data_IF_156587271037
#
_entry.id   IF_156587271037
#
_cell.length_a   1.000
_cell.length_b   1.000
_cell.length_c   1.000
_cell.angle_alpha   90.00
_cell.angle_beta   90.00
_cell.angle_gamma   90.00
#
_symmetry.space_group_name_H-M   'P 1'
#
loop_
_entity.id
_entity.type
_entity.pdbx_description
1 polymer ?
#
# COMPACT_ATOMS: atom_id res chain seq x y z
N UNK A 1 -10.36 25.67 24.27
CA UNK A 1 -9.52 24.29 23.84
C UNK A 1 -10.44 23.34 24.10
N UNK A 2 -11.12 22.84 23.33
CA UNK A 2 -11.69 21.42 24.17
C UNK A 2 -10.85 20.31 23.45
N UNK A 3 -10.62 19.10 24.51
CA UNK A 3 -9.77 17.58 24.33
C UNK A 3 -11.23 16.98 24.10
N UNK A 4 -10.72 15.94 22.72
CA UNK A 4 -11.70 14.73 22.81
C UNK A 4 -12.98 14.84 22.14
N UNK A 5 -12.85 15.20 20.36
CA UNK A 5 -13.43 14.42 19.38
C UNK A 5 -12.45 13.48 19.14
N UNK A 6 -12.74 12.20 19.04
CA UNK A 6 -12.06 11.10 18.65
C UNK A 6 -12.58 11.44 17.18
N UNK A 7 -10.81 11.71 16.23
CA UNK A 7 -10.80 11.34 15.02
C UNK A 7 -12.17 10.41 14.25
N UNK A 8 -13.38 10.82 13.88
CA UNK A 8 -14.63 9.51 13.96
C UNK A 8 -13.75 8.50 13.02
N UNK A 9 -14.35 7.54 13.82
CA UNK A 9 -13.94 6.09 13.45
C UNK A 9 -14.73 5.77 11.77
N UNK A 10 -14.29 6.09 10.86
CA UNK A 10 -15.03 5.57 9.29
C UNK A 10 -15.06 4.43 9.14
N UNK A 11 -16.12 3.82 10.17
CA UNK A 11 -16.35 2.49 9.87
C UNK A 11 -16.58 1.89 8.29
N UNK A 12 -16.98 2.78 7.86
CA UNK A 12 -17.38 2.83 5.87
C UNK A 12 -16.23 1.76 5.56
N UNK A 13 -14.77 3.20 5.91
CA UNK A 13 -13.91 2.78 5.07
C UNK A 13 -12.67 1.57 5.47
N UNK A 14 -13.38 1.18 6.98
CA UNK A 14 -12.45 -0.06 7.51
C UNK A 14 -13.34 -1.44 6.55
N UNK A 15 -14.48 -0.99 6.48
CA UNK A 15 -15.63 -2.37 5.94
C UNK A 15 -15.11 -2.35 4.75
N UNK A 16 -14.56 -1.20 3.63
CA UNK A 16 -14.01 -1.33 2.50
C UNK A 16 -12.96 -2.20 2.55
N UNK A 17 -11.92 -1.65 3.23
CA UNK A 17 -10.45 -2.63 3.81
C UNK A 17 -11.17 -3.97 4.21
N UNK A 18 -11.86 -4.22 4.62
CA UNK A 18 -12.39 -5.78 5.31
C UNK A 18 -12.26 -6.65 3.95
N UNK A 19 -13.76 -5.90 3.27
CA UNK A 19 -13.87 -6.18 1.52
C UNK A 19 -12.63 -6.59 0.95
N UNK A 20 -11.74 -5.56 0.69
CA UNK A 20 -10.31 -5.69 -0.28
C UNK A 20 -9.82 -6.93 0.29
N UNK A 21 -9.44 -7.15 1.89
CA UNK A 21 -8.86 -8.24 1.89
C UNK A 21 -9.56 -9.11 1.83
N UNK A 22 -10.86 -9.76 1.88
CA UNK A 22 -11.43 -10.46 1.66
C UNK A 22 -11.60 -11.03 -0.19
N UNK A 23 -11.70 -10.70 -0.79
CA UNK A 23 -11.39 -10.43 -2.46
C UNK A 23 -10.07 -11.23 -2.87
N UNK A 24 -8.85 -10.67 -1.72
CA UNK A 24 -7.80 -11.29 -1.94
C UNK A 24 -7.69 -12.90 -1.14
N UNK A 25 -8.16 -13.20 0.13
CA UNK A 25 -8.28 -13.90 0.77
C UNK A 25 -9.29 -15.34 -0.35
N UNK A 26 -10.39 -14.63 -0.75
CA UNK A 26 -10.87 -15.96 -1.34
C UNK A 26 -10.85 -15.89 -2.88
N UNK A 27 -9.18 -15.35 -3.49
CA UNK A 27 -8.81 -15.75 -4.12
C UNK A 27 -7.93 -16.93 -4.23
N UNK A 28 -7.42 -16.19 -3.11
CA UNK A 28 -6.04 -17.71 -2.81
C UNK A 28 -6.84 -18.96 -2.02
N UNK A 29 -8.43 -19.09 -1.63
CA UNK A 29 -8.71 -20.19 -1.65
C UNK A 29 -9.37 -20.71 -2.52
N UNK A 30 -9.45 -20.07 -3.70
CA UNK A 30 -10.06 -21.05 -5.44
C UNK A 30 -11.81 -20.74 -5.23
N UNK A 31 -11.99 -19.82 -4.45
CA UNK A 31 -13.67 -19.64 -4.44
C UNK A 31 -13.94 -19.60 -5.93
N UNK A 32 -14.80 -20.40 -6.44
CA UNK A 32 -15.49 -20.24 -7.83
C UNK A 32 -16.16 -18.31 -8.25
N UNK A 33 -15.66 -18.16 -9.08
CA UNK A 33 -16.23 -16.28 -9.67
C UNK A 33 -15.42 -15.12 -8.67
N UNK A 34 -14.25 -15.53 -7.60
CA UNK A 34 -13.63 -14.75 -6.64
C UNK A 34 -11.88 -14.65 -8.24
N UNK A 35 -11.94 -15.00 -9.37
CA UNK A 35 -10.92 -14.83 -9.79
C UNK A 35 -9.66 -13.71 -10.21
N UNK A 36 -9.82 -12.42 -9.07
CA UNK A 36 -9.25 -11.21 -9.17
C UNK A 36 -8.76 -10.62 -8.13
N UNK A 37 -8.83 -11.65 -7.43
CA UNK A 37 -7.45 -11.31 -6.23
C UNK A 37 -6.86 -9.86 -5.95
N UNK A 38 -6.20 -9.67 -7.66
CA UNK A 38 -5.42 -8.62 -7.22
C UNK A 38 -6.27 -7.03 -7.64
N UNK A 39 -7.35 -7.53 -7.93
CA UNK A 39 -8.07 -6.27 -7.54
C UNK A 39 -8.39 -5.71 -6.34
N UNK A 40 -8.29 -7.14 -5.29
CA UNK A 40 -8.56 -6.36 -3.80
C UNK A 40 -7.21 -5.66 -3.47
N UNK A 41 -6.22 -6.09 -3.94
CA UNK A 41 -4.62 -4.60 -3.76
C UNK A 41 -4.88 -3.67 -4.04
N UNK A 42 -5.70 -3.37 -5.47
CA UNK A 42 -5.65 -2.15 -6.14
C UNK A 42 -6.40 -1.20 -5.46
N UNK A 43 -7.57 -1.90 -4.79
CA UNK A 43 -8.32 -1.25 -3.55
C UNK A 43 -8.00 -1.22 -2.57
N UNK A 44 -7.39 -1.92 -2.07
CA UNK A 44 -6.24 -1.54 -1.14
C UNK A 44 -5.19 -0.51 -1.24
N UNK A 45 -4.87 -0.18 -1.77
CA UNK A 45 -4.02 1.05 -2.10
C UNK A 45 -4.61 1.84 -2.50
N UNK A 46 -5.50 2.24 -3.42
CA UNK A 46 -6.51 3.12 -3.23
C UNK A 46 -6.69 3.94 -1.84
N UNK A 47 -7.55 2.74 -0.86
CA UNK A 47 -8.21 3.48 0.31
C UNK A 47 -7.20 3.83 1.11
N UNK A 48 -5.88 2.97 0.70
CA UNK A 48 -4.87 3.52 2.15
C UNK A 48 -4.10 5.07 1.49
N UNK A 49 -4.08 5.18 0.44
CA UNK A 49 -4.15 6.38 -0.85
C UNK A 49 -4.99 7.75 0.49
N UNK A 50 -6.20 7.27 0.16
CA UNK A 50 -6.89 8.17 0.31
C UNK A 50 -7.06 9.09 2.11
N UNK A 51 -6.93 7.83 3.30
CA UNK A 51 -7.12 7.54 4.13
C UNK A 51 -5.58 8.71 4.72
N UNK A 52 -4.48 8.13 4.37
CA UNK A 52 -2.99 8.64 4.59
C UNK A 52 -3.26 10.20 3.97
N UNK A 53 -3.83 10.55 2.76
CA UNK A 53 -3.94 12.05 2.12
C UNK A 53 -4.50 12.80 2.93
N UNK A 54 -6.21 11.99 3.25
CA UNK A 54 -7.07 12.80 4.10
C UNK A 54 -6.50 13.03 5.53
N UNK A 55 -5.64 12.54 6.46
CA UNK A 55 -5.51 12.88 7.49
C UNK A 55 -3.96 13.41 8.19
N UNK A 56 -3.12 13.72 6.30
CA UNK A 56 -2.25 14.67 6.72
C UNK A 56 -2.99 15.95 6.40
N UNK A 57 -3.37 16.02 4.88
CA UNK A 57 -4.27 17.17 5.10
C UNK A 57 -4.78 17.60 6.19
N UNK A 58 -5.95 17.19 6.96
CA UNK A 58 -6.39 17.76 7.87
C UNK A 58 -5.64 18.00 9.33
N UNK A 59 -3.90 17.24 9.72
CA UNK A 59 -3.31 17.46 10.75
C UNK A 59 -3.08 18.94 10.18
N UNK A 60 -2.36 18.62 9.31
CA UNK A 60 -1.45 20.08 8.97
C UNK A 60 -2.74 21.11 8.45
N UNK A 61 -3.35 21.39 8.07
CA UNK A 61 -4.63 21.99 7.87
C UNK A 61 -5.26 22.59 9.21
N UNK A 62 -5.46 22.04 10.48
CA UNK A 62 -6.28 21.86 11.93
C UNK A 62 -5.19 22.71 12.76
N UNK A 63 -3.31 22.18 12.41
CA UNK A 63 -2.57 22.46 13.60
C UNK A 63 -1.62 23.40 12.70
N UNK A 64 -0.90 23.58 11.65
CA UNK A 64 -0.51 24.05 10.90
C UNK A 64 0.92 23.31 10.66
N UNK A 65 0.93 22.42 11.20
CA UNK A 65 2.32 21.58 10.92
C UNK A 65 1.77 20.12 11.30
N UNK A 66 2.86 18.57 10.72
CA UNK A 66 2.63 17.39 11.21
C UNK A 66 3.55 16.78 11.71
N UNK A 67 2.81 15.72 12.51
CA UNK A 67 3.94 15.17 13.64
C UNK A 67 3.83 13.67 13.01
N UNK A 68 5.21 13.72 12.07
CA UNK A 68 5.90 12.34 11.81
C UNK A 68 5.77 11.20 13.07
N UNK A 69 6.43 11.55 14.62
CA UNK A 69 6.56 10.99 15.41
C UNK A 69 5.11 10.29 15.99
N UNK A 70 4.19 10.68 16.16
CA UNK A 70 2.69 10.48 16.58
C UNK A 70 2.13 9.47 15.37
N UNK A 71 2.69 10.11 13.46
CA UNK A 71 2.20 9.00 12.86
C UNK A 71 2.70 7.61 12.74
N UNK A 72 4.06 7.79 12.75
CA UNK A 72 4.26 6.82 12.68
C UNK A 72 4.43 5.71 14.00
N UNK A 73 4.47 6.19 15.49
CA UNK A 73 3.93 5.18 16.40
C UNK A 73 2.89 4.96 16.47
N UNK A 74 1.68 5.94 15.99
CA UNK A 74 0.16 4.73 15.77
C UNK A 74 0.13 3.82 15.02
N UNK A 75 1.08 4.21 14.34
CA UNK A 75 1.10 2.87 12.72
C UNK A 75 1.78 1.81 12.71
N UNK A 76 2.76 1.50 14.12
CA UNK A 76 3.60 0.86 14.58
C UNK A 76 2.65 0.19 15.14
N UNK A 77 2.14 0.41 16.31
CA UNK A 77 1.08 -0.37 17.41
C UNK A 77 0.21 -0.83 16.71
N UNK A 78 -0.55 -0.26 15.35
CA UNK A 78 -1.63 -1.40 14.98
C UNK A 78 -1.42 -2.15 14.00
N UNK A 79 -0.22 -2.33 13.51
CA UNK A 79 0.32 -3.01 12.71
C UNK A 79 1.23 -4.37 13.23
N UNK A 80 2.41 -3.77 14.18
CA UNK A 80 3.49 -4.41 14.23
C UNK A 80 2.61 -5.85 15.40
N UNK A 81 1.57 -5.89 16.23
CA UNK A 81 1.10 -7.16 16.98
C UNK A 81 0.70 -7.86 16.06
N UNK A 82 0.25 -7.65 14.99
CA UNK A 82 -0.67 -8.73 14.15
C UNK A 82 -0.10 -9.17 13.66
N UNK A 83 1.23 -8.40 12.72
CA UNK A 83 2.51 -8.75 12.24
C UNK A 83 3.22 -9.86 13.16
N UNK A 84 3.51 -9.42 14.19
CA UNK A 84 4.33 -10.23 14.92
C UNK A 84 4.01 -11.69 15.48
N UNK A 85 2.52 -11.67 15.39
CA UNK A 85 1.37 -13.22 15.70
C UNK A 85 1.50 -13.45 14.29
N UNK A 86 1.07 -13.27 13.41
CA UNK A 86 1.23 -13.99 12.18
C UNK A 86 2.72 -14.46 11.88
N UNK A 87 3.92 -13.82 12.08
CA UNK A 87 4.93 -14.48 11.87
C UNK A 87 5.51 -15.81 13.10
N UNK A 88 5.10 -15.52 14.15
CA UNK A 88 5.29 -16.18 15.08
C UNK A 88 4.39 -17.74 14.82
N UNK A 89 3.11 -17.88 14.44
CA UNK A 89 2.25 -18.57 13.92
C UNK A 89 2.67 -19.82 12.75
N UNK A 90 3.39 -18.22 11.58
CA UNK A 90 4.00 -19.20 10.44
C UNK A 90 4.73 -19.63 10.76
N UNK A 91 5.80 -19.55 11.68
CA UNK A 91 6.98 -19.86 11.62
C UNK A 91 7.00 -21.29 12.80
N UNK A 92 6.23 -20.99 13.96
CA UNK A 92 6.07 -22.32 14.50
C UNK A 92 5.70 -23.57 13.29
N UNK A 93 4.40 -22.94 12.50
CA UNK A 93 3.88 -24.35 11.42
C UNK A 93 4.67 -24.72 10.39
N UNK A 94 5.88 -23.64 9.94
CA UNK A 94 6.64 -24.33 9.09
C UNK A 94 7.62 -24.96 9.46
N UNK A 95 8.19 -24.87 10.94
CA UNK A 95 9.19 -25.65 11.47
C UNK A 95 8.99 -27.26 11.19
N UNK A 96 7.22 -27.05 11.73
CA UNK A 96 6.71 -29.06 11.77
C UNK A 96 6.28 -29.63 9.99
N UNK A 97 6.40 -28.45 9.00
CA UNK A 97 5.78 -28.60 7.93
C UNK A 97 6.82 -28.92 6.72
N UNK A 98 7.91 -28.14 6.90
CA UNK A 98 8.83 -27.39 5.86
C UNK A 98 9.83 -28.34 5.63
N UNK A 99 10.53 -28.53 4.23
CA UNK A 99 12.04 -28.77 4.36
C UNK A 99 12.88 -27.57 4.99
N UNK A 100 13.95 -27.97 4.82
CA UNK A 100 15.31 -26.75 5.13
C UNK A 100 15.03 -26.14 4.30
N UNK A 101 15.21 -26.45 2.61
CA UNK A 101 15.01 -25.16 1.68
C UNK A 101 14.09 -24.29 2.08
N UNK A 102 12.74 -24.74 2.35
CA UNK A 102 11.55 -23.95 2.77
C UNK A 102 11.75 -22.77 3.52
N UNK A 103 12.42 -23.49 4.58
CA UNK A 103 12.31 -22.77 5.92
C UNK A 103 13.58 -21.96 5.81
N UNK A 104 14.64 -21.93 5.17
CA UNK A 104 15.58 -21.04 4.73
C UNK A 104 15.30 -20.06 3.86
N UNK A 105 14.14 -20.13 2.59
CA UNK A 105 13.08 -18.93 2.20
C UNK A 105 12.34 -18.06 3.10
N UNK A 106 11.86 -18.87 3.65
CA UNK A 106 11.09 -18.80 4.82
C UNK A 106 11.55 -17.89 6.09
N UNK A 107 12.93 -17.29 6.57
CA UNK A 107 13.84 -17.12 7.16
C UNK A 107 14.24 -15.46 6.32
N UNK A 108 14.07 -15.51 4.98
CA UNK A 108 14.78 -14.47 4.22
C UNK A 108 13.75 -13.49 4.06
N UNK A 109 11.94 -14.20 3.67
CA UNK A 109 11.25 -13.79 3.62
C UNK A 109 10.74 -12.72 4.98
N UNK A 110 10.66 -12.95 5.98
CA UNK A 110 10.97 -12.29 7.52
C UNK A 110 11.68 -11.51 7.51
N UNK A 111 13.16 -11.58 7.32
CA UNK A 111 13.69 -10.72 7.31
C UNK A 111 14.04 -9.33 6.47
N UNK A 112 13.29 -9.78 5.02
CA UNK A 112 12.47 -8.41 4.33
C UNK A 112 11.74 -7.99 4.49
N UNK A 113 10.87 -8.59 5.09
CA UNK A 113 9.62 -8.16 5.78
C UNK A 113 10.21 -7.43 6.98
N UNK A 114 10.69 -7.47 8.03
CA UNK A 114 10.96 -6.50 9.23
C UNK A 114 11.81 -5.15 8.57
N UNK A 115 13.11 -5.40 7.53
CA UNK A 115 13.53 -4.57 6.65
C UNK A 115 12.62 -3.67 6.02
N UNK A 116 11.35 -3.92 5.66
CA UNK A 116 10.07 -3.25 4.69
C UNK A 116 10.71 -3.42 3.54
N UNK A 117 11.08 -4.47 2.79
CA UNK A 117 11.79 -4.73 1.21
C UNK A 117 11.04 -6.29 1.07
N UNK A 118 9.90 -6.91 1.86
CA UNK A 118 9.94 -8.31 1.09
C UNK A 118 8.87 -8.21 -0.15
N UNK A 119 8.67 -7.04 -0.87
CA UNK A 119 8.54 -6.72 -2.15
C UNK A 119 9.66 -7.02 -3.08
N UNK A 120 10.72 -6.52 -2.72
CA UNK A 120 11.84 -6.89 -3.70
C UNK A 120 12.17 -8.10 -3.45
N UNK A 121 12.25 -8.74 -1.90
CA UNK A 121 12.61 -10.26 -1.92
C UNK A 121 11.41 -11.13 -2.77
N UNK A 122 10.46 -11.13 -2.74
CA UNK A 122 9.93 -11.85 -3.58
C UNK A 122 9.91 -11.74 -5.08
N UNK A 123 10.08 -10.17 -5.86
CA UNK A 123 10.42 -9.69 -6.91
C UNK A 123 11.64 -10.89 -7.38
N UNK A 124 13.04 -10.59 -6.88
CA UNK A 124 14.42 -11.13 -7.08
C UNK A 124 14.36 -12.76 -7.36
N UNK A 125 13.10 -13.26 -6.52
CA UNK A 125 12.97 -14.91 -6.22
C UNK A 125 11.20 -15.18 -7.13
N UNK A 126 11.36 -14.47 -8.43
CA UNK A 126 10.01 -14.61 -9.25
C UNK A 126 10.18 -15.67 -10.09
N UNK A 127 9.69 -16.71 -9.52
CA UNK A 127 8.86 -18.14 -9.58
C UNK A 127 7.36 -17.69 -8.70
N UNK A 128 6.95 -16.40 -8.98
CA UNK A 128 5.86 -16.04 -8.75
C UNK A 128 4.11 -16.62 -9.19
N UNK A 129 4.44 -16.47 -10.38
CA UNK A 129 3.56 -17.96 -11.25
C UNK A 129 3.79 -19.25 -11.46
N UNK A 130 5.47 -19.31 -11.37
CA UNK A 130 6.03 -20.68 -11.46
C UNK A 130 5.78 -20.98 -9.88
N UNK A 131 5.58 -22.65 -10.06
CA UNK A 131 4.98 -23.66 -9.10
C UNK A 131 5.69 -23.33 -7.79
N UNK A 132 4.72 -22.61 -7.21
CA UNK A 132 4.41 -22.48 -5.54
C UNK A 132 4.32 -21.24 -4.87
N UNK A 133 3.25 -20.21 -5.10
CA UNK A 133 2.46 -19.78 -3.88
C UNK A 133 2.21 -20.13 -2.69
N UNK A 134 1.30 -21.59 -2.78
CA UNK A 134 0.95 -22.13 -1.81
C UNK A 134 2.11 -22.76 -0.72
N UNK A 135 3.59 -22.39 -1.07
CA UNK A 135 4.98 -22.59 -0.20
C UNK A 135 5.47 -21.55 0.15
N UNK A 136 4.49 -20.44 0.13
CA UNK A 136 5.34 -19.07 0.13
C UNK A 136 4.28 -18.24 1.08
N UNK A 137 4.22 -18.81 2.28
CA UNK A 137 3.31 -18.43 3.46
C UNK A 137 2.90 -16.34 3.98
N UNK A 138 4.07 -15.88 3.93
CA UNK A 138 4.54 -14.75 3.73
C UNK A 138 4.51 -14.13 2.54
N UNK A 139 3.99 -14.60 1.79
CA UNK A 139 3.84 -13.94 0.27
C UNK A 139 3.05 -12.76 0.41
N UNK A 140 1.91 -12.64 0.73
CA UNK A 140 0.87 -11.61 1.11
C UNK A 140 1.57 -9.94 1.19
N UNK A 141 3.02 -10.64 2.06
CA UNK A 141 3.32 -9.02 2.90
C UNK A 141 3.80 -8.31 2.23
N UNK A 142 4.22 -8.71 0.85
CA UNK A 142 4.66 -7.39 -0.56
C UNK A 142 4.33 -6.05 -0.51
N UNK A 143 2.82 -6.23 -0.36
CA UNK A 143 1.72 -5.20 -0.37
C UNK A 143 2.02 -4.36 0.91
N UNK A 144 1.90 -5.01 1.83
CA UNK A 144 2.57 -4.00 3.35
C UNK A 144 4.14 -3.50 3.14
N UNK A 145 5.02 -3.84 2.37
CA UNK A 145 6.22 -3.46 2.12
C UNK A 145 6.49 -2.08 0.79
N UNK A 146 5.26 -2.62 0.20
CA UNK A 146 4.97 -1.19 -0.98
C UNK A 146 4.33 -0.09 0.11
N UNK A 147 2.96 -0.38 0.95
CA UNK A 147 2.32 0.26 1.41
C UNK A 147 3.35 1.11 2.52
N UNK A 148 4.41 0.25 3.46
CA UNK A 148 5.27 1.44 4.56
C UNK A 148 6.25 1.74 3.10
N UNK A 149 6.80 1.69 2.26
CA UNK A 149 7.21 2.51 0.99
C UNK A 149 6.85 3.82 1.01
N UNK A 150 5.51 3.68 0.09
CA UNK A 150 4.15 4.77 0.10
C UNK A 150 4.45 5.68 1.25
N UNK A 151 4.47 4.97 2.47
CA UNK A 151 4.33 5.98 3.81
C UNK A 151 5.46 6.46 4.59
N UNK A 152 6.83 6.46 4.06
CA UNK A 152 7.78 6.74 3.80
C UNK A 152 8.17 7.84 3.66
N UNK A 153 7.23 7.88 2.12
CA UNK A 153 7.68 9.04 0.86
C UNK A 153 6.49 9.98 1.27
N UNK A 154 4.71 9.76 0.98
CA UNK A 154 4.09 9.99 0.98
C UNK A 154 3.92 11.30 2.01
N UNK A 155 3.75 11.45 3.28
CA UNK A 155 3.92 12.46 4.49
C UNK A 155 4.99 13.35 4.10
N UNK A 156 6.07 13.12 3.68
CA UNK A 156 7.13 13.94 3.15
C UNK A 156 6.64 14.97 2.22
N UNK A 157 6.18 14.40 1.02
CA UNK A 157 5.73 15.13 0.09
C UNK A 157 4.64 15.83 0.20
N UNK A 158 3.47 14.99 0.93
CA UNK A 158 2.37 16.08 0.99
C UNK A 158 2.85 17.09 1.87
N UNK A 159 3.08 16.80 3.30
CA UNK A 159 3.67 18.07 4.19
C UNK A 159 4.30 19.14 3.38
N UNK A 160 5.62 19.07 2.98
CA UNK A 160 6.28 19.61 2.02
C UNK A 160 5.64 20.75 1.12
N UNK A 161 4.88 19.75 0.04
CA UNK A 161 3.97 20.51 -1.13
C UNK A 161 3.12 21.41 -0.12
N UNK A 162 2.40 20.97 0.64
CA UNK A 162 0.97 21.50 1.64
C UNK A 162 1.68 22.90 2.41
N UNK A 163 2.95 22.75 2.96
CA UNK A 163 3.42 23.98 3.58
C UNK A 163 3.96 25.16 2.74
N UNK A 164 4.27 24.83 1.43
CA UNK A 164 5.03 25.74 0.46
C UNK A 164 3.90 26.65 -0.57
N UNK A 165 2.98 25.49 -0.85
CA UNK A 165 1.93 25.70 -1.62
C UNK A 165 0.33 24.65 -1.91
N UNK A 166 -0.09 24.75 -0.70
CA UNK A 166 -1.31 24.40 -0.84
C UNK A 166 -2.18 23.92 -1.96
N UNK A 167 -2.13 24.58 -3.32
CA UNK A 167 -2.88 24.77 -4.27
C UNK A 167 -2.20 23.70 -5.12
N UNK A 168 -0.82 23.42 -5.06
CA UNK A 168 -0.21 22.38 -5.73
C UNK A 168 -1.01 21.24 -5.87
N UNK A 169 -1.18 20.89 -4.31
CA UNK A 169 -1.03 19.56 -3.96
C UNK A 169 -1.61 18.66 -5.24
N UNK A 170 -3.11 19.13 -5.28
CA UNK A 170 -3.56 18.09 -6.71
C UNK A 170 -3.09 17.59 -7.60
N UNK A 171 -2.14 19.12 -8.04
CA UNK A 171 -1.34 18.66 -9.43
C UNK A 171 -0.34 17.91 -9.46
N UNK A 172 0.10 17.86 -8.09
CA UNK A 172 1.40 17.25 -7.67
C UNK A 172 0.96 15.46 -7.64
N UNK A 173 -0.58 15.38 -7.13
CA UNK A 173 -1.21 14.27 -7.14
C UNK A 173 -1.63 13.39 -8.52
N UNK A 174 -1.87 14.31 -9.36
CA UNK A 174 -2.31 14.09 -10.94
C UNK A 174 -0.83 13.63 -11.93
N UNK A 175 0.19 14.90 -11.17
CA UNK A 175 1.21 14.54 -12.13
C UNK A 175 1.82 12.81 -11.70
N UNK A 176 1.92 12.67 -10.52
CA UNK A 176 2.26 11.35 -9.67
C UNK A 176 1.26 10.16 -10.37
N UNK A 177 -0.10 10.48 -10.40
CA UNK A 177 -0.91 9.43 -11.25
C UNK A 177 -0.35 9.05 -12.67
N UNK A 178 -0.36 10.46 -13.59
CA UNK A 178 -0.22 10.25 -15.00
C UNK A 178 1.43 9.69 -15.09
N UNK A 179 2.25 10.16 -14.34
CA UNK A 179 3.80 9.57 -14.21
C UNK A 179 3.40 7.79 -14.05
N UNK A 180 3.22 7.58 -12.87
CA UNK A 180 2.96 5.99 -12.44
C UNK A 180 2.06 5.35 -13.63
N UNK A 181 0.94 5.81 -13.90
CA UNK A 181 0.29 5.11 -14.81
C UNK A 181 1.18 5.24 -16.37
N UNK A 182 1.89 5.74 -16.92
CA UNK A 182 2.47 5.75 -17.86
C UNK A 182 3.46 5.02 -18.04
N UNK A 183 4.82 5.28 -16.74
CA UNK A 183 5.28 4.30 -16.46
C UNK A 183 5.24 2.41 -16.70
N UNK A 184 3.48 2.54 -16.21
CA UNK A 184 2.92 0.99 -16.01
C UNK A 184 2.24 0.64 -17.61
N UNK A 185 1.47 1.41 -18.00
CA UNK A 185 1.54 0.57 -19.47
C UNK A 185 2.90 0.92 -20.74
N UNK A 186 3.88 1.82 -20.38
CA UNK A 186 5.19 1.63 -21.07
C UNK A 186 5.64 0.51 -21.31
N UNK A 187 5.97 -0.37 -20.27
CA UNK A 187 6.19 -1.93 -19.79
C UNK A 187 5.15 -2.74 -19.71
N UNK A 188 3.82 -2.49 -19.69
CA UNK A 188 3.05 -3.62 -19.86
C UNK A 188 2.89 -5.07 -20.68
N UNK A 189 3.22 -4.19 -22.23
CA UNK A 189 3.60 -5.09 -23.28
C UNK A 189 4.88 -5.55 -23.42
N UNK A 190 6.14 -5.63 -21.76
CA UNK A 190 7.07 -6.40 -22.18
C UNK A 190 7.78 -6.07 -23.34
N UNK A 191 7.86 -4.65 -24.18
CA UNK A 191 8.54 -4.30 -24.84
C UNK A 191 9.15 -2.96 -25.20
N UNK A 192 10.27 -3.45 -23.98
CA UNK A 192 10.40 -2.02 -23.50
C UNK A 192 11.97 -2.03 -24.71
N UNK A 193 11.87 -0.55 -25.89
CA UNK A 193 13.32 -0.19 -26.60
C UNK A 193 14.41 -0.10 -25.95
N UNK A 194 14.29 -0.14 -24.42
CA UNK A 194 15.70 0.73 -23.71
C UNK A 194 15.95 -0.88 -23.05
N UNK A 195 16.11 -1.83 -22.82
CA UNK A 195 16.18 -2.87 -21.75
C UNK A 195 16.43 -4.23 -22.05
N UNK A 196 16.53 -4.62 -23.51
CA UNK A 196 16.08 -6.00 -23.66
C UNK A 196 14.87 -6.41 -23.11
N UNK A 197 13.93 -8.05 -23.40
CA UNK A 197 13.12 -8.54 -22.78
C UNK A 197 13.34 -8.51 -21.60
N UNK A 198 12.75 -7.88 -20.94
CA UNK A 198 13.10 -8.30 -19.13
C UNK A 198 12.37 -9.55 -19.28
N UNK A 199 12.49 -10.42 -18.84
CA UNK A 199 11.80 -12.12 -18.83
C UNK A 199 10.87 -11.88 -17.93
N UNK A 200 10.98 -11.04 -16.81
CA UNK A 200 10.15 -10.52 -15.34
C UNK A 200 9.25 -9.43 -15.62
N UNK A 201 8.78 -8.61 -16.86
CA UNK A 201 7.95 -7.66 -16.50
C UNK A 201 6.66 -7.80 -15.69
N UNK A 202 6.18 -8.88 -15.91
CA UNK A 202 4.77 -8.59 -14.92
C UNK A 202 5.58 -8.35 -13.57
N UNK A 203 6.40 -9.60 -12.78
CA UNK A 203 6.72 -9.44 -11.34
C UNK A 203 6.87 -8.07 -11.36
N UNK A 204 7.60 -7.89 -12.29
CA UNK A 204 8.16 -5.36 -11.83
C UNK A 204 6.82 -4.43 -11.98
N UNK A 205 6.31 -4.94 -12.24
CA UNK A 205 4.70 -4.20 -12.38
C UNK A 205 4.18 -4.51 -11.20
N UNK A 206 4.59 -5.33 -10.70
CA UNK A 206 3.83 -5.59 -9.60
C UNK A 206 4.32 -5.54 -8.51
N UNK A 207 5.29 -5.80 -7.78
CA UNK A 207 6.26 -5.29 -6.88
C UNK A 207 7.09 -4.40 -6.67
N UNK A 208 6.84 -3.18 -7.77
CA UNK A 208 7.37 -1.94 -7.29
C UNK A 208 6.56 -1.16 -7.60
N UNK A 209 6.42 -0.42 -6.35
CA UNK A 209 5.72 1.13 -6.09
C UNK A 209 5.86 1.73 -7.27
N UNK A 210 6.82 2.18 -7.84
CA UNK A 210 6.49 3.82 -9.26
C UNK A 210 5.90 3.27 -10.02
N UNK A 211 5.74 1.90 -10.60
CA UNK A 211 4.71 0.92 -11.71
C UNK A 211 2.69 1.25 -10.28
N UNK A 212 2.81 1.27 -9.51
CA UNK A 212 1.67 0.99 -8.91
C UNK A 212 1.18 2.33 -7.95
N UNK A 213 2.10 3.66 -8.01
CA UNK A 213 1.09 4.88 -7.39
C UNK A 213 0.32 5.57 -7.52
N UNK A 214 0.12 5.17 -8.94
CA UNK A 214 -1.05 5.58 -9.73
C UNK A 214 -2.66 5.53 -8.46
N UNK A 215 -2.51 4.15 -8.12
CA UNK A 215 -3.32 3.42 -7.01
C UNK A 215 -3.63 4.35 -6.35
N UNK A 216 -2.39 4.67 -5.15
CA UNK A 216 -2.51 5.29 -4.37
C UNK A 216 -2.91 6.91 -4.66
N UNK A 217 -2.36 7.39 -5.37
CA UNK A 217 -2.78 8.60 -6.37
C UNK A 217 -4.37 9.19 -6.48
N UNK A 218 -4.98 8.23 -7.11
CA UNK A 218 -6.26 7.44 -7.45
C UNK A 218 -6.87 8.39 -5.67
N UNK A 219 -6.39 7.10 -5.00
CA UNK A 219 -6.87 7.61 -3.39
C UNK A 219 -6.85 9.33 -2.88
N UNK A 220 -5.72 9.47 -3.03
CA UNK A 220 -5.30 10.83 -2.42
C UNK A 220 -6.43 11.82 -3.55
N UNK A 221 -6.52 11.79 -4.87
CA UNK A 221 -7.52 12.64 -5.17
C UNK A 221 -8.90 12.43 -5.03
N UNK A 222 -9.72 11.68 -4.90
CA UNK A 222 -10.76 11.14 -4.22
C UNK A 222 -10.89 11.73 -2.84
N UNK A 223 -10.09 12.58 -1.84
CA UNK A 223 -10.36 13.36 -0.56
C UNK A 223 -10.65 14.68 -1.42
N UNK A 224 -10.18 15.31 -2.45
CA UNK A 224 -10.69 16.46 -2.83
C UNK A 224 -12.29 16.57 -3.46
N UNK A 225 -12.47 15.63 -3.93
CA UNK A 225 -13.76 15.31 -4.78
C UNK A 225 -14.88 15.06 -3.46
N UNK A 226 -14.36 14.32 -2.55
CA UNK A 226 -15.39 14.06 -1.16
C UNK A 226 -15.18 15.71 -0.48
N UNK A 227 -14.41 16.44 -0.27
CA UNK A 227 -14.66 17.64 0.26
C UNK A 227 -15.03 18.65 -0.64
N UNK A 228 -15.27 19.01 -2.21
CA UNK A 228 -15.94 19.58 -2.89
C UNK A 228 -17.46 19.67 -2.56
N UNK A 229 -17.83 18.35 -2.25
CA UNK A 229 -19.21 17.88 -2.22
C UNK A 229 -20.38 17.97 -0.70
N UNK A 230 -18.96 18.36 0.09
CA UNK A 230 -19.40 18.31 1.71
C UNK A 230 -19.62 19.84 2.21
N UNK A 231 -20.43 20.36 2.77
CA UNK A 231 -20.89 21.72 2.97
C UNK A 231 -19.52 22.31 4.41
N UNK A 232 -19.67 21.09 5.13
CA UNK A 232 -18.48 21.31 5.86
C UNK A 232 -17.25 21.78 6.10
N UNK A 233 -16.68 21.49 4.08
CA UNK A 233 -14.92 21.94 3.89
C UNK A 233 -15.14 23.16 3.24
N UNK A 234 -16.50 23.29 2.55
CA UNK A 234 -16.97 24.50 1.39
C UNK A 234 -16.13 25.99 2.43
N UNK A 235 -15.71 26.34 3.71
CA UNK A 235 -15.43 27.10 4.38
C UNK A 235 -13.42 27.14 4.26
N UNK A 236 -12.96 26.14 3.65
CA UNK A 236 -11.76 25.83 3.64
C UNK A 236 -10.99 25.90 2.25
N UNK A 237 -11.86 26.01 1.43
CA UNK A 237 -11.08 26.79 -0.07
C UNK A 237 -11.09 28.31 -0.13
N UNK A 238 -11.48 29.05 0.69
CA UNK A 238 -11.44 30.66 0.76
C UNK A 238 -9.99 30.97 1.12
#
# INVERSE_FOLDING_TARGET
MNPGHPLGYRADVDGLRAYAVLLVVFFHLNVPYFNGGFVGVDIFFVISGFLITDLILREVQTTGSFSFRYFYRRRFWRLFPALFVTVCFTAAGAILLFSPAHLERLGGAVIHLFAGVSNIYFWTGADYFDVGADVKPLLHTWSLSVEEQFYAIWPCLLVFVFLTNRKAVPWVLISLFGFSLALNGLFADGKTALTGTLEDTQATLFFWLPFRAYEFAIGGLLVFVVQLNNKQWRCIAS
#
